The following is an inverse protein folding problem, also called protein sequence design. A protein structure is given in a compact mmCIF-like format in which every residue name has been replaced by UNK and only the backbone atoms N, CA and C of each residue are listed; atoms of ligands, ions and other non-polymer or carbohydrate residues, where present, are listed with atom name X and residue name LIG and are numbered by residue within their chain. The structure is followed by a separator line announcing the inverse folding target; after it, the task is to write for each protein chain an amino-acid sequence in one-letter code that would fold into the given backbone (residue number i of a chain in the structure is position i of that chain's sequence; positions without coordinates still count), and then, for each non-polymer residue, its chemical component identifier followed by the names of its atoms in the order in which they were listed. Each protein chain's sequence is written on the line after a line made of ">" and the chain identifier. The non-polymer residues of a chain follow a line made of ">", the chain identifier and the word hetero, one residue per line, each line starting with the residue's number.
data_IF_195801483158
#
_entry.id   IF_195801483158
#
_cell.length_a   1.000
_cell.length_b   1.000
_cell.length_c   1.000
_cell.angle_alpha   90.00
_cell.angle_beta   90.00
_cell.angle_gamma   90.00
#
_symmetry.space_group_name_H-M   'P 1'
#
loop_
_entity.id
_entity.type
_entity.pdbx_description
1 polymer ?
#
# COMPACT_ATOMS: atom_id res chain seq x y z
N UNK A 1 -9.71 -22.24 -8.06
CA UNK A 1 -9.88 -22.38 -6.42
C UNK A 1 -11.40 -21.69 -6.28
N UNK A 2 -11.92 -22.00 -5.24
CA UNK A 2 -12.97 -20.89 -4.70
C UNK A 2 -12.39 -20.58 -3.37
N UNK A 3 -12.30 -18.92 -3.22
CA UNK A 3 -12.02 -17.97 -1.88
C UNK A 3 -13.58 -17.39 -1.83
N UNK A 4 -13.11 -17.60 -0.26
CA UNK A 4 -14.15 -16.22 0.46
C UNK A 4 -13.49 -15.36 0.51
N UNK A 5 -13.61 -14.04 0.26
CA UNK A 5 -13.07 -12.88 0.67
C UNK A 5 -14.14 -11.92 1.60
N UNK A 6 -13.67 -11.53 2.57
CA UNK A 6 -14.54 -11.11 3.68
C UNK A 6 -13.85 -9.49 3.80
N UNK A 7 -14.62 -8.55 4.00
CA UNK A 7 -14.09 -7.14 4.27
C UNK A 7 -15.07 -6.37 5.27
N UNK A 8 -14.82 -4.86 5.61
CA UNK A 8 -15.87 -4.40 6.46
C UNK A 8 -16.84 -4.00 5.44
N UNK A 9 -17.78 -3.33 5.72
CA UNK A 9 -18.49 -2.78 4.39
C UNK A 9 -18.32 -1.02 4.23
N UNK A 10 -17.56 -0.38 5.07
CA UNK A 10 -16.75 0.85 5.06
C UNK A 10 -15.47 0.43 3.95
N UNK A 11 -14.98 -0.44 3.36
CA UNK A 11 -14.08 -0.43 2.69
C UNK A 11 -13.42 0.10 1.63
N UNK A 12 -12.16 0.62 1.22
CA UNK A 12 -11.61 1.46 0.14
C UNK A 12 -12.37 0.88 -0.97
N UNK A 13 -12.70 2.20 -1.79
CA UNK A 13 -13.86 2.17 -2.78
C UNK A 13 -13.09 1.53 -3.53
N UNK A 14 -11.67 0.84 -4.46
CA UNK A 14 -10.99 0.26 -4.93
C UNK A 14 -11.04 -0.88 -4.95
N UNK A 15 -12.12 -1.56 -3.64
CA UNK A 15 -11.88 -3.06 -3.43
C UNK A 15 -12.69 -3.82 -4.70
N UNK A 16 -13.93 -3.19 -5.40
CA UNK A 16 -14.59 -3.76 -5.96
C UNK A 16 -13.60 -4.32 -7.35
N UNK A 17 -12.76 -3.38 -7.76
CA UNK A 17 -12.08 -3.45 -8.81
C UNK A 17 -10.75 -4.63 -8.38
N UNK A 18 -9.95 -4.51 -7.08
CA UNK A 18 -9.73 -5.59 -6.41
C UNK A 18 -9.79 -6.82 -6.23
N UNK A 19 -11.19 -6.76 -6.36
CA UNK A 19 -12.48 -8.32 -5.95
C UNK A 19 -12.37 -8.78 -7.62
N UNK A 20 -12.91 -7.93 -8.47
CA UNK A 20 -12.99 -8.17 -10.04
C UNK A 20 -11.31 -8.88 -10.07
N UNK A 21 -9.91 -8.51 -10.74
CA UNK A 21 -9.25 -9.07 -10.98
C UNK A 21 -8.88 -10.41 -9.95
N UNK A 22 -8.52 -10.41 -8.57
CA UNK A 22 -8.52 -11.60 -7.96
C UNK A 22 -9.46 -12.59 -8.67
N UNK A 23 -10.96 -12.75 -8.56
CA UNK A 23 -11.86 -13.59 -9.16
C UNK A 23 -11.33 -14.14 -10.76
N UNK A 24 -10.80 -13.02 -11.37
CA UNK A 24 -10.02 -13.69 -12.89
C UNK A 24 -9.13 -14.54 -12.41
N UNK A 25 -8.07 -14.69 -11.56
CA UNK A 25 -6.82 -15.31 -11.29
C UNK A 25 -6.86 -16.47 -10.89
N UNK A 26 -7.93 -16.46 -9.18
CA UNK A 26 -8.67 -17.72 -8.66
C UNK A 26 -9.61 -18.53 -9.46
N UNK A 27 -10.28 -18.03 -10.44
CA UNK A 27 -11.58 -18.50 -11.36
C UNK A 27 -12.81 -18.35 -10.10
N UNK A 28 -13.21 -18.60 -9.08
CA UNK A 28 -14.50 -18.16 -7.88
C UNK A 28 -13.66 -17.41 -7.11
N UNK A 29 -14.50 -16.08 -6.82
CA UNK A 29 -14.49 -15.50 -5.40
C UNK A 29 -15.72 -15.08 -5.14
N UNK A 30 -16.19 -15.52 -3.38
CA UNK A 30 -17.27 -14.70 -2.97
C UNK A 30 -16.60 -13.59 -2.25
N UNK A 31 -17.62 -12.41 -2.45
CA UNK A 31 -17.10 -10.75 -1.09
C UNK A 31 -18.32 -11.26 -0.54
N UNK A 32 -18.12 -11.20 0.85
CA UNK A 32 -18.83 -10.71 1.92
C UNK A 32 -19.06 -9.00 2.50
N UNK A 33 -18.79 -8.01 2.07
CA UNK A 33 -19.04 -6.67 2.85
C UNK A 33 -19.33 -6.66 4.32
N UNK A 34 -18.97 -6.82 5.27
CA UNK A 34 -20.18 -7.12 6.62
C UNK A 34 -20.01 -5.82 7.20
N UNK A 35 -20.93 -5.68 7.94
CA UNK A 35 -21.41 -4.99 9.03
C UNK A 35 -20.84 -4.63 10.26
N UNK A 36 -21.06 -3.40 11.12
CA UNK A 36 -20.02 -3.42 12.37
C UNK A 36 -20.66 -4.68 13.09
N UNK A 37 -21.86 -5.32 13.04
CA UNK A 37 -22.17 -6.27 14.03
C UNK A 37 -22.09 -7.78 13.56
N UNK A 38 -22.51 -8.11 12.04
CA UNK A 38 -21.70 -8.85 11.50
C UNK A 38 -19.82 -9.07 11.75
N UNK A 39 -19.19 -8.23 11.86
CA UNK A 39 -17.87 -8.00 12.01
C UNK A 39 -17.34 -8.25 13.90
N UNK A 40 -18.25 -7.91 14.38
CA UNK A 40 -18.13 -7.92 15.70
C UNK A 40 -18.34 -9.93 16.25
N UNK A 41 -19.09 -10.36 15.82
CA UNK A 41 -18.96 -11.71 15.93
C UNK A 41 -19.09 -12.38 15.14
N UNK A 42 -17.98 -12.57 14.02
CA UNK A 42 -17.60 -13.23 12.71
C UNK A 42 -17.61 -14.86 12.81
N UNK A 43 -18.03 -15.55 14.19
CA UNK A 43 -18.27 -16.83 14.10
C UNK A 43 -19.34 -16.97 14.35
N UNK A 44 -20.29 -16.36 14.41
CA UNK A 44 -22.15 -16.10 14.25
C UNK A 44 -22.33 -15.87 12.98
N UNK A 45 -21.54 -14.79 12.20
CA UNK A 45 -21.43 -14.87 10.82
C UNK A 45 -21.11 -16.44 10.17
N UNK A 46 -20.16 -16.60 10.30
CA UNK A 46 -19.59 -18.02 9.64
C UNK A 46 -20.66 -19.19 9.56
N UNK A 47 -21.22 -19.22 10.92
CA UNK A 47 -21.93 -20.42 11.71
C UNK A 47 -23.26 -20.26 10.65
N UNK A 48 -23.80 -19.10 10.37
CA UNK A 48 -24.96 -18.70 10.01
C UNK A 48 -25.11 -18.48 8.27
N UNK A 49 -23.85 -18.23 7.82
CA UNK A 49 -24.21 -17.83 6.53
C UNK A 49 -23.08 -18.73 5.22
N UNK A 50 -21.94 -19.34 6.03
CA UNK A 50 -20.53 -19.66 5.28
C UNK A 50 -20.92 -20.97 5.61
N UNK A 51 -20.63 -21.52 4.59
CA UNK A 51 -20.27 -23.51 3.90
C UNK A 51 -18.80 -23.51 3.90
N UNK A 52 -18.04 -23.61 5.05
CA UNK A 52 -16.87 -23.67 4.65
C UNK A 52 -16.19 -24.61 4.09
N UNK A 53 -16.79 -25.92 3.94
CA UNK A 53 -16.52 -27.10 3.10
C UNK A 53 -16.17 -26.44 1.73
N UNK A 54 -17.18 -25.53 0.96
CA UNK A 54 -16.85 -24.80 -0.27
C UNK A 54 -15.91 -24.08 -0.77
N UNK A 55 -14.85 -23.48 0.07
CA UNK A 55 -13.94 -22.90 0.54
C UNK A 55 -12.34 -23.25 0.36
N UNK A 56 -11.94 -23.38 -0.44
CA UNK A 56 -10.12 -23.45 -0.59
C UNK A 56 -9.49 -22.64 0.21
N UNK A 57 -9.60 -21.43 0.40
CA UNK A 57 -9.41 -20.03 1.07
C UNK A 57 -9.94 -19.48 1.60
N UNK A 58 -9.59 -18.66 2.71
CA UNK A 58 -10.81 -17.64 3.76
C UNK A 58 -9.60 -16.42 3.61
N UNK A 59 -10.22 -15.85 3.05
CA UNK A 59 -9.03 -13.94 3.20
C UNK A 59 -10.30 -13.36 3.73
N UNK A 60 -9.46 -12.34 5.46
CA UNK A 60 -10.00 -11.35 5.58
C UNK A 60 -8.91 -10.17 5.56
N UNK A 61 -9.71 -9.07 4.87
CA UNK A 61 -9.09 -8.02 5.37
C UNK A 61 -9.57 -7.20 6.36
N UNK A 62 -8.60 -7.76 7.54
CA UNK A 62 -8.93 -7.06 8.25
C UNK A 62 -7.48 -6.78 9.13
N UNK A 63 -7.56 -5.60 10.38
CA UNK A 63 -6.39 -5.34 10.86
C UNK A 63 -5.46 -6.60 11.85
N UNK A 64 -4.40 -6.54 12.21
CA UNK A 64 -3.82 -7.27 13.71
C UNK A 64 -4.91 -7.05 14.40
N UNK A 65 -4.87 -6.20 15.03
CA UNK A 65 -6.07 -5.68 15.95
C UNK A 65 -7.58 -7.64 16.46
N UNK A 66 -7.96 -6.87 14.88
CA UNK A 66 -8.96 -7.94 15.00
C UNK A 66 -8.97 -9.28 14.85
N UNK A 67 -7.87 -9.83 14.01
CA UNK A 67 -7.50 -10.57 13.87
C UNK A 67 -7.29 -11.62 15.29
N UNK A 68 -6.51 -10.92 15.87
CA UNK A 68 -6.17 -10.97 17.42
C UNK A 68 -7.28 -11.48 18.67
N UNK A 69 -7.97 -10.74 18.36
CA UNK A 69 -9.73 -10.31 19.23
C UNK A 69 -10.38 -11.96 18.97
N UNK A 70 -10.89 -12.36 17.41
CA UNK A 70 -10.85 -13.32 17.40
C UNK A 70 -10.39 -14.12 16.97
N UNK A 71 -8.96 -14.53 17.36
CA UNK A 71 -7.97 -15.56 17.41
C UNK A 71 -8.73 -16.79 17.54
N UNK A 72 -9.70 -16.92 18.82
CA UNK A 72 -10.15 -18.86 19.14
C UNK A 72 -10.79 -19.16 18.03
N UNK A 73 -11.51 -18.07 17.19
CA UNK A 73 -12.42 -19.00 16.10
C UNK A 73 -11.33 -19.18 15.10
N UNK A 74 -10.91 -17.85 14.21
CA UNK A 74 -10.23 -18.23 13.00
C UNK A 74 -9.17 -19.23 13.27
N UNK A 75 -8.60 -19.92 14.51
CA UNK A 75 -8.16 -20.96 14.32
C UNK A 75 -8.27 -22.46 14.27
N UNK A 76 -9.81 -22.29 13.90
CA UNK A 76 -10.00 -23.45 13.81
C UNK A 76 -10.67 -23.50 12.36
N UNK A 77 -10.25 -22.08 11.54
CA UNK A 77 -10.88 -22.38 9.94
C UNK A 77 -9.51 -22.40 8.88
N UNK A 78 -9.56 -23.44 8.11
CA UNK A 78 -8.09 -24.06 7.02
C UNK A 78 -8.17 -22.74 6.34
N UNK A 79 -6.88 -22.79 5.69
CA UNK A 79 -6.51 -22.09 5.14
C UNK A 79 -6.41 -20.29 5.08
N UNK A 80 -6.51 -20.01 6.01
CA UNK A 80 -6.54 -18.26 6.76
C UNK A 80 -5.47 -17.69 5.94
N UNK A 81 -5.87 -16.43 5.31
CA UNK A 81 -5.14 -15.16 4.88
C UNK A 81 -5.53 -14.26 5.85
N UNK A 82 -4.70 -12.95 5.98
CA UNK A 82 -4.89 -12.31 6.47
C UNK A 82 -4.28 -11.13 5.36
N UNK A 83 -5.36 -9.80 4.33
CA UNK A 83 -4.92 -9.32 3.38
C UNK A 83 -4.85 -7.71 4.02
N UNK A 84 -3.50 -6.83 4.16
CA UNK A 84 -3.17 -6.02 4.78
C UNK A 84 -2.52 -5.26 3.65
N UNK A 85 -3.83 -3.80 2.51
CA UNK A 85 -3.43 -3.63 1.81
C UNK A 85 -2.87 -1.74 1.91
N UNK A 86 -3.39 -1.70 3.75
CA UNK A 86 -3.21 -0.20 4.35
C UNK A 86 -1.64 -0.41 5.00
N UNK A 87 -0.67 0.62 5.40
CA UNK A 87 0.17 0.40 6.14
C UNK A 87 -0.27 0.20 7.46
N UNK A 88 0.45 -0.21 8.48
CA UNK A 88 0.09 -0.04 9.97
C UNK A 88 1.38 0.23 10.66
N UNK A 89 1.11 1.48 11.23
CA UNK A 89 2.52 1.91 11.68
C UNK A 89 3.11 1.20 13.49
N UNK A 90 4.22 1.24 13.63
CA UNK A 90 5.20 0.34 14.45
C UNK A 90 4.22 -0.11 15.46
N UNK A 91 3.25 0.74 16.14
CA UNK A 91 2.88 0.73 17.17
C UNK A 91 1.54 0.16 17.52
N UNK A 92 1.29 -0.27 16.20
CA UNK A 92 -0.23 -1.03 15.81
C UNK A 92 0.62 -2.80 15.55
N UNK A 93 1.46 -2.86 15.25
CA UNK A 93 2.27 -4.50 14.95
C UNK A 93 2.28 -5.01 15.87
N UNK A 94 1.65 -4.82 17.31
CA UNK A 94 2.40 -5.78 18.69
C UNK A 94 1.32 -6.89 18.32
N UNK A 95 -0.27 -7.30 17.67
CA UNK A 95 -1.10 -7.81 17.95
C UNK A 95 -0.95 -8.78 16.48
N UNK A 96 -0.40 -8.23 15.25
CA UNK A 96 -0.41 -8.87 14.38
C UNK A 96 0.79 -9.72 14.77
N UNK A 97 1.95 -9.30 15.09
CA UNK A 97 3.25 -10.27 15.65
C UNK A 97 2.67 -11.29 16.21
N UNK A 98 2.05 -11.33 17.48
CA UNK A 98 1.25 -11.97 18.18
C UNK A 98 0.24 -13.18 17.63
N UNK A 99 -0.03 -13.10 16.62
CA UNK A 99 -0.80 -13.41 15.77
C UNK A 99 -0.34 -14.16 14.96
N UNK A 100 0.97 -13.98 14.41
CA UNK A 100 1.76 -15.12 13.78
C UNK A 100 2.81 -15.89 14.81
N UNK A 101 2.83 -15.88 16.03
CA UNK A 101 2.78 -16.85 16.85
C UNK A 101 1.98 -17.75 16.98
N UNK A 102 0.59 -17.15 17.86
CA UNK A 102 -0.40 -18.22 17.73
C UNK A 102 -1.15 -18.84 16.43
N UNK A 103 -0.77 -18.49 15.03
CA UNK A 103 -1.45 -19.22 14.01
C UNK A 103 -0.18 -19.16 13.06
N UNK A 104 1.22 -19.74 13.44
CA UNK A 104 2.16 -19.82 12.20
C UNK A 104 1.88 -20.18 10.76
N UNK A 105 0.71 -20.85 10.55
CA UNK A 105 -0.24 -21.19 9.46
C UNK A 105 -0.76 -19.80 8.56
N UNK A 106 -0.70 -18.99 9.13
CA UNK A 106 -1.72 -17.52 8.98
C UNK A 106 -1.07 -17.20 7.79
N UNK A 107 -1.42 -17.14 6.10
CA UNK A 107 -0.86 -16.43 5.38
C UNK A 107 -1.53 -15.33 5.49
N UNK A 108 0.11 -14.00 6.01
CA UNK A 108 0.13 -12.86 5.33
C UNK A 108 -0.12 -12.51 4.14
N UNK A 109 -0.69 -11.57 3.79
CA UNK A 109 -0.54 -10.72 2.41
C UNK A 109 -0.69 -9.21 2.96
N UNK A 110 0.48 -8.44 2.36
CA UNK A 110 0.37 -7.30 2.54
C UNK A 110 1.72 -6.03 2.42
N UNK A 111 1.06 -4.89 2.50
CA UNK A 111 2.25 -3.72 1.76
C UNK A 111 3.71 -3.64 3.01
N UNK A 112 3.48 -3.84 4.22
CA UNK A 112 4.42 -3.55 4.88
C UNK A 112 5.84 -4.22 4.79
N UNK A 113 6.50 -3.69 4.38
CA UNK A 113 8.06 -3.93 3.80
C UNK A 113 8.89 -4.38 5.63
N UNK A 114 9.00 -3.56 6.56
CA UNK A 114 9.23 -4.03 7.56
C UNK A 114 8.83 -5.35 8.24
N UNK A 115 7.55 -5.72 7.90
CA UNK A 115 7.00 -6.87 8.56
C UNK A 115 7.54 -7.84 7.49
N UNK A 116 7.31 -7.52 6.04
CA UNK A 116 8.05 -8.64 5.00
C UNK A 116 9.48 -8.82 5.14
N UNK A 117 10.25 -8.16 5.88
CA UNK A 117 11.68 -8.77 6.17
C UNK A 117 11.38 -8.86 7.47
N UNK A 118 11.03 -8.76 8.34
CA UNK A 118 11.50 -9.57 9.81
C UNK A 118 10.39 -11.04 10.01
N UNK A 119 9.21 -11.05 9.18
CA UNK A 119 8.85 -12.02 9.41
C UNK A 119 9.32 -13.24 7.86
N UNK A 120 9.48 -12.91 6.96
CA UNK A 120 10.33 -13.95 5.76
C UNK A 120 11.02 -15.21 5.81
N UNK A 121 11.52 -15.14 6.87
CA UNK A 121 12.52 -16.50 7.69
C UNK A 121 11.50 -17.94 7.81
N UNK A 122 12.41 -18.73 7.98
CA UNK A 122 11.49 -20.20 8.29
C UNK A 122 10.43 -20.09 9.14
N UNK A 123 8.92 -20.29 9.20
CA UNK A 123 8.22 -20.46 10.20
C UNK A 123 6.82 -19.59 9.85
N UNK A 124 7.19 -18.36 9.27
CA UNK A 124 5.54 -17.75 8.74
C UNK A 124 5.22 -17.93 7.53
N UNK A 125 4.03 -17.67 6.71
CA UNK A 125 3.72 -17.52 5.01
C UNK A 125 3.66 -16.30 4.84
N UNK A 126 4.42 -15.22 4.81
CA UNK A 126 4.36 -13.80 4.45
C UNK A 126 4.71 -13.68 3.18
N UNK A 127 3.80 -12.63 2.47
CA UNK A 127 3.77 -12.49 0.93
C UNK A 127 3.41 -10.75 1.03
N UNK A 128 4.74 -9.59 0.10
CA UNK A 128 4.65 -8.89 0.35
C UNK A 128 3.97 -8.18 -1.35
N UNK A 129 3.03 -7.06 -0.70
CA UNK A 129 2.69 -6.53 -2.31
C UNK A 129 3.40 -5.09 -1.54
N UNK A 130 3.60 -4.27 -3.17
CA UNK A 130 3.53 -2.96 -3.23
C UNK A 130 2.16 -2.46 -2.90
N UNK A 131 1.92 -1.01 -2.02
CA UNK A 131 0.69 -0.04 -1.83
C UNK A 131 0.39 -0.17 -2.72
N UNK A 132 -1.36 -0.36 -2.82
CA UNK A 132 -2.55 -0.03 -3.86
C UNK A 132 -2.45 1.52 -3.45
N UNK A 133 -2.90 2.17 -4.70
CA UNK A 133 -3.54 3.27 -4.82
C UNK A 133 -5.27 3.09 -5.77
N UNK A 134 -6.60 3.93 -5.62
CA UNK A 134 -6.99 4.05 -6.22
C UNK A 134 -7.27 4.86 -7.71
N UNK A 135 -7.45 4.29 -8.73
CA UNK A 135 -7.67 4.91 -9.95
C UNK A 135 -8.92 6.42 -10.17
N UNK A 136 -9.94 6.03 -9.35
CA UNK A 136 -11.14 6.78 -9.13
C UNK A 136 -10.99 7.94 -8.57
N UNK A 137 -9.72 7.98 -7.47
CA UNK A 137 -9.17 9.35 -6.88
C UNK A 137 -7.66 10.22 -7.42
N UNK A 138 -7.05 9.00 -8.20
CA UNK A 138 -5.41 9.56 -9.10
C UNK A 138 -5.94 9.06 -10.17
N UNK A 139 -5.26 10.36 -10.73
CA UNK A 139 -5.20 9.69 -12.31
C UNK A 139 -4.67 11.14 -12.86
N UNK A 140 -4.03 11.33 -13.75
CA UNK A 140 -3.34 12.22 -14.81
C UNK A 140 -4.63 12.96 -15.77
N UNK A 141 -4.79 14.41 -14.51
CA UNK A 141 -5.73 14.91 -15.35
C UNK A 141 -5.57 15.49 -16.68
N UNK A 142 -6.08 16.44 -17.59
CA UNK A 142 -5.87 17.46 -18.64
C UNK A 142 -4.53 18.54 -18.21
N UNK A 143 -4.15 18.81 -18.75
CA UNK A 143 -2.78 20.05 -18.10
C UNK A 143 -3.69 21.21 -18.62
N UNK A 144 -3.74 21.77 -17.43
CA UNK A 144 -4.29 23.42 -17.26
C UNK A 144 -2.95 24.13 -18.05
N UNK A 145 -2.94 25.15 -18.85
CA UNK A 145 -1.94 25.43 -19.34
C UNK A 145 -1.24 27.09 -18.29
N UNK A 146 0.01 26.62 -18.02
CA UNK A 146 0.83 27.42 -17.13
C UNK A 146 2.23 26.52 -17.16
N UNK A 147 2.83 27.48 -15.93
CA UNK A 147 4.25 26.79 -15.34
C UNK A 147 3.76 25.63 -14.40
N UNK A 148 4.79 25.00 -14.43
CA UNK A 148 4.40 23.31 -13.03
C UNK A 148 4.59 24.64 -12.04
N UNK A 149 3.78 23.84 -10.75
CA UNK A 149 3.90 24.08 -9.39
C UNK A 149 4.62 23.33 -8.87
N UNK A 150 5.07 23.85 -7.40
CA UNK A 150 6.79 22.89 -7.02
C UNK A 150 5.25 22.56 -5.94
N UNK A 151 4.91 21.14 -5.89
CA UNK A 151 4.54 20.98 -4.37
C UNK A 151 5.48 20.37 -3.27
N UNK A 152 5.19 20.55 -1.80
CA UNK A 152 6.44 20.37 -1.07
C UNK A 152 5.62 19.66 -0.14
N UNK A 153 5.61 17.71 -0.27
CA UNK A 153 5.26 17.26 0.50
C UNK A 153 6.73 17.20 1.63
N UNK A 154 6.06 17.00 3.49
CA UNK A 154 7.58 17.35 4.22
C UNK A 154 6.79 16.25 5.34
N UNK A 155 7.90 15.09 5.01
CA UNK A 155 7.32 14.12 6.15
C UNK A 155 7.94 14.50 7.17
N UNK A 156 8.10 13.85 8.65
CA UNK A 156 8.30 14.07 9.66
C UNK A 156 10.02 14.63 9.75
N UNK A 157 10.80 14.60 9.05
CA UNK A 157 11.85 14.59 8.85
C UNK A 157 12.35 16.29 8.51
N UNK A 158 13.34 16.40 9.11
CA UNK A 158 14.37 18.33 9.30
C UNK A 158 14.32 18.43 8.40
N UNK A 159 13.51 18.41 7.20
CA UNK A 159 14.37 18.86 6.11
C UNK A 159 13.71 19.84 4.71
N UNK A 160 12.35 19.90 4.83
CA UNK A 160 11.45 21.04 4.30
C UNK A 160 12.23 22.26 4.35
N UNK A 161 12.73 22.96 5.47
CA UNK A 161 12.92 24.28 5.28
C UNK A 161 14.11 24.46 4.94
N UNK A 162 15.13 23.48 4.46
CA UNK A 162 16.33 23.45 3.78
C UNK A 162 15.87 23.47 2.25
N UNK A 163 14.86 22.65 1.99
CA UNK A 163 14.52 22.36 0.39
C UNK A 163 13.43 23.65 0.13
N UNK A 164 12.80 24.15 0.93
CA UNK A 164 12.28 25.78 0.86
C UNK A 164 13.53 26.69 0.85
N UNK A 165 14.05 26.93 1.18
CA UNK A 165 15.65 27.64 1.11
C UNK A 165 16.49 27.40 -0.17
N UNK A 166 16.47 26.05 -0.64
CA UNK A 166 16.72 25.97 -1.86
C UNK A 166 16.31 26.57 -3.21
N UNK A 167 15.02 26.54 -2.93
CA UNK A 167 14.17 26.96 -4.00
C UNK A 167 13.36 28.26 -4.11
N UNK A 168 13.79 29.02 -2.64
CA UNK A 168 13.14 30.33 -2.93
C UNK A 168 14.29 31.26 -3.82
N UNK A 169 15.57 31.00 -4.23
CA UNK A 169 15.54 31.78 -5.04
C UNK A 169 14.94 31.28 -6.33
N UNK A 170 14.64 30.02 -6.67
CA UNK A 170 13.56 29.99 -8.30
C UNK A 170 12.55 30.70 -8.37
N UNK A 171 12.01 30.85 -9.76
CA UNK A 171 10.85 30.99 -10.21
C UNK A 171 9.71 30.57 -10.34
N UNK A 172 9.72 29.36 -8.94
CA UNK A 172 8.74 28.65 -9.49
C UNK A 172 7.78 28.85 -7.89
N UNK A 173 6.72 28.08 -8.33
CA UNK A 173 5.16 28.62 -7.29
C UNK A 173 5.52 27.31 -6.64
N UNK A 174 6.01 27.39 -5.16
CA UNK A 174 6.06 26.27 -4.48
C UNK A 174 4.67 26.45 -3.70
N UNK A 175 3.86 25.08 -3.05
CA UNK A 175 3.35 25.03 -2.63
C UNK A 175 3.61 23.94 -1.01
N UNK A 176 3.43 24.23 -0.22
CA UNK A 176 3.21 23.43 1.44
C UNK A 176 2.48 22.66 0.99
N UNK A 177 2.03 20.93 1.36
CA UNK A 177 1.30 20.15 1.36
C UNK A 177 0.33 19.89 2.86
N UNK A 178 -0.90 19.95 3.35
CA UNK A 178 -1.03 19.31 4.53
C UNK A 178 -0.97 17.72 4.40
N UNK A 179 -0.46 17.09 5.11
CA UNK A 179 -0.53 15.37 4.91
C UNK A 179 -2.08 14.83 5.33
N UNK A 180 -2.80 15.83 6.75
CA UNK A 180 -4.23 15.37 6.90
C UNK A 180 -5.15 15.51 5.90
N UNK A 181 -4.65 16.61 4.70
CA UNK A 181 -5.79 16.49 3.89
C UNK A 181 -5.07 16.26 2.45
N UNK A 182 -4.03 15.89 2.57
CA UNK A 182 -3.38 15.56 0.81
C UNK A 182 -4.13 14.74 0.15
N UNK A 183 -4.82 13.51 1.06
CA UNK A 183 -5.58 12.66 -0.33
C UNK A 183 -6.54 13.82 -0.56
N UNK A 184 -7.56 14.21 0.18
CA UNK A 184 -8.40 15.12 -0.56
C UNK A 184 -7.82 16.13 -1.55
N UNK A 185 -6.93 16.56 -1.47
CA UNK A 185 -6.33 18.12 -2.02
C UNK A 185 -5.99 17.07 -3.61
N UNK A 186 -5.27 16.13 -3.45
CA UNK A 186 -4.60 15.36 -4.79
C UNK A 186 -5.86 15.03 -5.58
N UNK A 187 -6.80 14.25 -4.84
CA UNK A 187 -8.30 13.65 -4.98
C UNK A 187 -9.19 14.99 -6.02
N UNK A 188 -9.09 15.70 -5.49
CA UNK A 188 -9.58 16.86 -6.01
C UNK A 188 -8.71 17.84 -7.09
N UNK A 189 -7.63 17.66 -7.51
CA UNK A 189 -6.69 17.78 -8.56
C UNK A 189 -5.74 18.85 -8.16
N UNK A 190 -5.30 19.12 -6.85
CA UNK A 190 -4.37 19.72 -6.74
C UNK A 190 -2.99 20.00 -7.23
N UNK A 191 -2.66 18.42 -7.09
CA UNK A 191 -1.49 18.07 -8.03
C UNK A 191 -2.01 17.67 -9.72
N UNK A 192 -1.10 18.74 -10.50
CA UNK A 192 -1.45 17.87 -11.83
C UNK A 192 -0.30 17.52 -12.69
N UNK A 193 -0.54 17.13 -14.04
CA UNK A 193 0.12 16.91 -14.16
C UNK A 193 1.30 17.52 -14.80
N UNK A 194 2.43 17.13 -14.72
CA UNK A 194 4.15 18.29 -15.44
C UNK A 194 3.81 19.00 -13.96
N UNK A 195 3.41 19.13 -13.25
CA UNK A 195 3.54 19.46 -11.64
C UNK A 195 5.03 18.81 -10.89
N UNK A 196 5.98 19.47 -10.74
CA UNK A 196 6.57 18.78 -9.61
C UNK A 196 6.31 18.27 -8.03
N UNK A 197 6.61 17.15 -7.81
CA UNK A 197 5.94 16.76 -6.65
C UNK A 197 7.19 16.51 -5.71
N UNK A 198 7.57 17.41 -4.80
CA UNK A 198 9.03 16.85 -3.92
C UNK A 198 8.59 16.32 -2.32
N UNK A 199 8.80 14.81 -2.84
CA UNK A 199 8.71 13.85 -1.56
C UNK A 199 9.37 13.83 -0.53
N UNK A 200 9.67 14.62 0.51
CA UNK A 200 10.58 14.15 1.69
C UNK A 200 9.67 13.17 2.40
N UNK A 201 10.35 12.15 2.60
CA UNK A 201 9.91 10.70 3.76
C UNK A 201 9.90 10.91 4.75
N UNK A 202 9.62 10.00 5.98
CA UNK A 202 9.73 10.46 7.03
C UNK A 202 10.84 9.42 7.59
N UNK A 203 11.66 10.03 8.89
CA UNK A 203 13.29 9.81 8.93
C UNK A 203 13.06 7.94 9.54
N UNK A 204 11.87 7.78 9.98
CA UNK A 204 12.40 6.27 10.46
C UNK A 204 11.47 5.26 9.50
N UNK A 205 10.71 5.70 8.53
CA UNK A 205 10.23 4.63 7.47
C UNK A 205 9.89 5.36 6.14
N UNK A 206 9.88 4.93 5.39
CA UNK A 206 9.81 4.85 3.88
C UNK A 206 8.26 4.65 3.40
N UNK A 207 7.46 5.31 3.36
CA UNK A 207 5.86 5.21 2.99
C UNK A 207 5.43 5.80 1.15
N UNK A 208 6.01 5.45 0.81
CA UNK A 208 5.72 5.74 -1.08
C UNK A 208 4.67 6.24 -1.64
N UNK A 209 3.85 5.91 -0.45
CA UNK A 209 2.21 6.10 -0.69
C UNK A 209 1.68 7.60 -1.34
N UNK A 210 2.51 8.88 -0.55
CA UNK A 210 2.31 10.07 -1.53
C UNK A 210 3.08 9.79 -2.78
N UNK A 211 4.24 9.46 -2.50
CA UNK A 211 4.70 9.69 -4.12
C UNK A 211 4.08 9.00 -5.28
N UNK A 212 3.35 7.42 -4.98
CA UNK A 212 2.45 7.11 -5.92
C UNK A 212 1.33 7.71 -6.52
N UNK A 213 0.78 8.51 -5.26
CA UNK A 213 -0.31 9.02 -5.68
C UNK A 213 0.25 10.52 -6.70
N UNK A 214 1.18 11.17 -6.46
CA UNK A 214 1.81 12.01 -7.50
C UNK A 214 2.13 11.57 -8.77
N UNK A 215 2.70 10.44 -8.31
CA UNK A 215 2.94 9.95 -10.03
C UNK A 215 1.82 9.38 -10.87
N UNK A 216 0.59 8.99 -10.61
CA UNK A 216 -0.70 9.02 -10.89
C UNK A 216 -1.16 10.07 -11.25
N UNK A 217 -0.99 10.91 -10.69
CA UNK A 217 -1.75 12.24 -11.22
C UNK A 217 -0.87 12.68 -11.83
N UNK A 218 0.45 12.22 -12.46
CA UNK A 218 1.51 12.31 -13.47
C UNK A 218 2.19 13.54 -13.28
N UNK A 219 2.50 13.92 -11.74
CA UNK A 219 3.62 14.62 -11.74
C UNK A 219 5.04 13.97 -11.60
N UNK A 220 5.98 14.69 -11.66
CA UNK A 220 7.44 14.55 -11.83
C UNK A 220 7.72 14.40 -10.49
N UNK A 221 7.97 13.72 -9.60
CA UNK A 221 8.46 13.32 -8.12
C UNK A 221 10.24 13.59 -8.61
N UNK A 222 10.08 14.27 -7.11
CA UNK A 222 12.06 14.43 -6.80
C UNK A 222 11.36 14.10 -5.62
N UNK A 223 12.30 13.17 -4.97
CA UNK A 223 12.85 12.56 -3.65
C UNK A 223 14.32 12.24 -3.29
N UNK A 224 14.73 12.09 -1.78
CA UNK A 224 16.07 11.71 -1.51
C UNK A 224 16.00 10.54 -2.44
N UNK A 225 17.13 9.87 -3.01
CA UNK A 225 17.15 8.30 -2.95
C UNK A 225 17.09 7.69 -2.12
N UNK A 226 16.01 6.11 -2.01
CA UNK A 226 15.32 5.97 -1.28
C UNK A 226 16.47 3.96 -0.77
N UNK A 227 17.52 4.35 -1.48
CA UNK A 227 18.56 3.24 -1.74
C UNK A 227 17.90 1.88 -3.15
N UNK A 228 19.15 0.74 -3.05
CA UNK A 228 18.68 0.08 -4.12
C UNK A 228 17.87 -0.58 -3.78
N UNK A 229 17.94 -1.11 -2.78
CA UNK A 229 16.58 -1.69 -2.46
C UNK A 229 14.95 -2.02 -2.83
N UNK A 230 14.80 -0.34 -1.88
CA UNK A 230 13.24 -0.06 -2.14
C UNK A 230 13.03 0.59 -3.77
N UNK A 231 14.50 0.98 -4.32
CA UNK A 231 14.54 1.26 -6.03
C UNK A 231 13.94 -0.39 -6.22
N UNK A 232 14.70 -1.67 -6.39
CA UNK A 232 14.52 -2.49 -6.76
C UNK A 232 13.21 -3.35 -6.54
N UNK A 233 12.42 -3.11 -5.56
CA UNK A 233 11.18 -3.95 -5.04
C UNK A 233 10.18 -3.07 -6.04
N UNK A 234 9.84 -1.67 -5.85
CA UNK A 234 9.20 -0.84 -6.48
C UNK A 234 9.29 -0.26 -7.92
N UNK A 235 10.59 -1.50 -8.37
CA UNK A 235 11.10 -1.51 -9.63
C UNK A 235 11.17 0.65 -10.41
N UNK A 236 11.25 1.24 -9.30
CA UNK A 236 11.66 3.00 -9.11
C UNK A 236 13.53 3.17 -10.35
N UNK A 237 12.91 4.10 -10.96
CA UNK A 237 14.07 4.63 -12.14
C UNK A 237 14.77 5.82 -11.69
N UNK A 238 15.78 5.85 -11.66
CA UNK A 238 16.34 7.62 -11.57
C UNK A 238 16.24 8.62 -12.96
N UNK A 239 16.06 9.46 -13.02
CA UNK A 239 15.49 10.23 -14.39
C UNK A 239 14.73 9.42 -15.19
N UNK A 240 13.54 8.32 -15.01
CA UNK A 240 13.36 7.78 -15.71
C UNK A 240 11.42 7.85 -15.60
N UNK A 241 11.30 7.80 -14.07
CA UNK A 241 9.86 7.52 -13.87
C UNK A 241 10.04 8.59 -11.59
N UNK A 242 11.39 8.74 -11.72
CA UNK A 242 11.50 9.48 -10.50
C UNK A 242 12.72 10.12 -10.51
N UNK A 243 12.74 11.62 -10.12
CA UNK A 243 14.33 11.95 -9.93
C UNK A 243 14.83 12.01 -8.32
N UNK A 244 15.85 11.29 -8.14
CA UNK A 244 16.32 11.40 -6.99
C UNK A 244 17.47 12.21 -6.76
N UNK A 245 18.02 12.57 -5.66
CA UNK A 245 19.09 13.78 -4.79
C UNK A 245 19.43 12.73 -3.63
N UNK A 246 20.63 12.91 -3.53
CA UNK A 246 21.53 12.76 -2.09
C UNK A 246 21.93 14.17 -1.46
N UNK A 247 21.83 15.52 -1.61
CA UNK A 247 21.43 16.57 -1.04
C UNK A 247 20.33 17.83 -1.18
N UNK A 248 20.05 18.22 -0.63
CA UNK A 248 18.83 19.24 -0.72
C UNK A 248 19.42 20.42 -2.00
N UNK A 249 20.53 20.48 -1.77
CA UNK A 249 21.28 21.48 -3.01
C UNK A 249 20.89 21.05 -4.46
N UNK A 250 20.50 19.49 -4.44
CA UNK A 250 20.60 19.44 -5.77
C UNK A 250 19.09 19.05 -6.13
N UNK A 251 18.48 20.19 -5.51
CA UNK A 251 16.82 19.94 -5.72
C UNK A 251 17.00 20.96 -6.96
N UNK A 252 17.36 22.03 -6.36
CA UNK A 252 17.55 23.25 -7.52
C UNK A 252 18.12 23.41 -8.92
N UNK A 253 19.02 22.45 -8.76
CA UNK A 253 19.48 22.17 -9.60
C UNK A 253 18.43 20.79 -11.01
N UNK A 254 18.24 20.09 -10.70
CA UNK A 254 16.66 19.33 -10.81
C UNK A 254 15.52 20.00 -11.53
N UNK A 255 15.02 20.78 -10.92
CA UNK A 255 13.95 21.72 -11.27
C UNK A 255 13.96 22.34 -12.59
N UNK A 256 15.65 23.25 -12.78
CA UNK A 256 15.99 23.74 -13.54
C UNK A 256 16.37 23.13 -14.76
N UNK A 257 17.14 22.45 -14.85
CA UNK A 257 17.27 21.24 -15.81
C UNK A 257 15.97 20.82 -16.77
N UNK A 258 15.02 20.89 -15.54
CA UNK A 258 13.70 19.55 -16.22
C UNK A 258 12.67 20.95 -17.16
N UNK A 259 12.72 21.98 -16.37
CA UNK A 259 12.09 23.16 -16.96
C UNK A 259 12.96 23.31 -18.20
N UNK A 260 14.28 23.52 -18.10
CA UNK A 260 15.10 23.93 -19.18
C UNK A 260 14.36 22.48 -20.66
N UNK A 261 13.92 21.72 -20.57
CA UNK A 261 14.12 20.50 -21.47
C UNK A 261 12.48 20.21 -20.76
N UNK A 262 11.51 20.42 -21.83
CA UNK A 262 10.33 20.27 -21.54
C UNK A 262 9.31 18.74 -22.13
N UNK A 263 10.68 18.64 -23.39
CA UNK A 263 10.39 17.06 -23.59
C UNK A 263 10.72 15.95 -22.68
N UNK A 264 11.71 15.89 -22.01
CA UNK A 264 12.60 15.21 -20.96
C UNK A 264 11.42 15.22 -19.33
N UNK A 265 11.07 16.45 -19.10
CA UNK A 265 9.96 16.56 -17.84
C UNK A 265 8.94 15.80 -18.52
N UNK A 266 8.23 15.70 -19.66
CA UNK A 266 6.95 15.26 -20.22
C UNK A 266 7.00 13.71 -20.10
N UNK A 267 8.61 13.52 -20.75
CA UNK A 267 8.52 11.74 -20.72
C UNK A 267 9.08 11.23 -19.09
N UNK A 268 8.88 11.83 -18.09
CA UNK A 268 9.29 11.39 -17.01
C UNK A 268 8.06 11.33 -16.15
N UNK A 269 6.83 12.31 -16.72
CA UNK A 269 5.70 12.69 -16.28
C UNK A 269 4.83 11.20 -16.99
N UNK A 270 5.19 11.22 -17.93
CA UNK A 270 4.37 9.89 -18.58
C UNK A 270 4.91 8.27 -18.14
N UNK A 271 6.44 8.05 -18.36
CA UNK A 271 6.99 7.14 -17.51
C UNK A 271 6.29 6.77 -16.04
N UNK A 272 5.99 7.76 -15.05
CA UNK A 272 5.91 7.87 -13.84
C UNK A 272 4.66 7.46 -14.05
N UNK A 273 3.42 7.90 -14.56
CA UNK A 273 2.08 7.26 -14.92
C UNK A 273 2.13 5.81 -15.17
N UNK A 274 3.43 5.49 -15.96
CA UNK A 274 3.12 3.99 -16.97
C UNK A 274 3.53 3.32 -15.40
N UNK A 275 4.48 4.23 -15.00
CA UNK A 275 4.98 3.04 -13.45
C UNK A 275 4.07 2.83 -12.66
N UNK A 276 2.78 3.89 -12.24
CA UNK A 276 2.04 3.90 -10.92
C UNK A 276 1.04 2.95 -11.49
N UNK A 277 0.71 2.36 -12.88
CA UNK A 277 0.03 1.47 -13.31
C UNK A 277 0.07 0.13 -12.42
N UNK A 278 1.28 -0.36 -12.09
CA UNK A 278 1.73 -1.38 -11.48
C UNK A 278 0.70 -1.48 -9.65
N UNK A 279 0.79 -0.44 -9.20
CA UNK A 279 0.14 -0.20 -7.97
C UNK A 279 -1.62 -0.45 -7.81
N UNK A 280 -1.81 -0.43 -9.36
CA UNK A 280 -3.53 -0.48 -9.04
C UNK A 280 -4.44 -1.72 -8.58
N UNK A 281 -5.04 -1.60 -8.53
CA UNK A 281 -6.35 -2.90 -7.74
C UNK A 281 -5.95 -3.83 -8.63
N UNK A 282 -5.80 -3.95 -10.22
CA UNK A 282 -5.69 -5.13 -11.13
C UNK A 282 -4.44 -5.56 -11.02
N UNK A 283 -3.57 -5.17 -11.45
CA UNK A 283 -2.42 -5.93 -11.11
C UNK A 283 -2.35 -6.58 -9.56
N UNK A 284 -2.63 -6.06 -8.79
CA UNK A 284 -2.50 -6.09 -7.45
C UNK A 284 -3.06 -7.59 -7.19
N UNK A 285 -4.84 -7.29 -7.69
CA UNK A 285 -5.38 -8.62 -7.08
C UNK A 285 -5.39 -9.74 -7.89
N UNK A 286 -4.71 -9.80 -8.89
CA UNK A 286 -3.62 -10.49 -9.71
C UNK A 286 -2.99 -11.61 -9.36
N UNK A 287 -1.97 -10.85 -8.80
CA UNK A 287 -0.88 -10.84 -7.59
C UNK A 287 -0.98 -12.00 -6.53
N UNK A 288 -2.11 -11.34 -5.70
CA UNK A 288 -3.04 -11.53 -4.65
C UNK A 288 -3.31 -12.95 -4.87
N UNK A 289 -3.88 -13.19 -5.97
CA UNK A 289 -4.82 -14.56 -6.75
C UNK A 289 -3.50 -15.58 -6.67
N UNK A 290 -2.93 -14.87 -7.45
CA UNK A 290 -1.06 -16.14 -7.54
C UNK A 290 -0.38 -16.53 -6.09
N UNK A 291 -0.55 -15.55 -4.84
CA UNK A 291 -0.17 -15.82 -3.76
C UNK A 291 -0.81 -17.08 -2.97
N UNK A 292 -2.55 -16.66 -3.23
CA UNK A 292 -3.22 -17.48 -2.50
C UNK A 292 -3.00 -19.06 -3.22
N UNK A 293 -2.89 -19.20 -4.95
CA UNK A 293 -2.72 -20.70 -5.72
C UNK A 293 -1.84 -21.25 -4.75
N UNK A 294 -0.51 -20.57 -4.44
CA UNK A 294 0.52 -21.40 -3.72
C UNK A 294 0.18 -22.16 -2.57
N UNK A 295 0.72 -23.25 -2.20
CA UNK A 295 0.70 -24.25 -1.01
C UNK A 295 0.73 -23.29 0.09
N UNK A 296 -0.35 -23.64 0.93
CA UNK A 296 -0.77 -23.17 1.83
C UNK A 296 -0.04 -24.04 3.47
N UNK A 297 -0.06 -23.78 4.35
CA UNK A 297 0.31 -24.33 5.24
C UNK A 297 -0.67 -24.85 6.00
N UNK A 298 -0.51 -26.28 6.15
CA UNK A 298 -1.04 -26.78 6.99
C UNK A 298 -1.28 -26.77 8.54
N UNK A 299 -2.65 -26.18 8.91
CA UNK A 299 -2.53 -25.97 10.54
C UNK A 299 -1.96 -27.13 11.36
N UNK A 300 -2.82 -28.41 10.83
CA UNK A 300 -2.38 -29.75 11.94
C UNK A 300 -0.64 -30.06 12.38
N UNK A 301 -0.03 -29.47 10.70
CA UNK A 301 1.48 -29.51 11.51
C UNK A 301 1.93 -28.62 12.86
N UNK A 302 1.04 -27.90 13.03
CA UNK A 302 1.40 -26.62 14.23
C UNK A 302 0.92 -27.18 15.49
N UNK A 303 1.78 -26.97 16.40
CA UNK A 303 1.08 -27.05 18.01
C UNK A 303 0.40 -25.92 17.87
N UNK A 304 -0.92 -26.19 18.24
CA UNK A 304 -2.28 -25.12 18.60
C UNK A 304 -2.17 -24.44 20.15
N UNK A 305 -1.26 -23.32 20.19
CA UNK A 305 -0.68 -22.87 21.42
C UNK A 305 -2.39 -22.47 21.79
N UNK A 306 -2.44 -22.51 22.92
CA UNK A 306 -3.83 -21.66 23.30
C UNK A 306 -3.93 -20.74 23.90
N UNK A 307 -4.94 -19.86 23.78
CA UNK A 307 -4.68 -18.09 24.59
C UNK A 307 -6.30 -18.65 25.10
N UNK A 308 -5.88 -18.61 26.75
CA UNK A 308 -6.43 -18.01 28.00
C UNK A 308 -6.46 -16.96 28.72
N UNK A 309 -7.47 -16.21 29.04
CA UNK A 309 -7.36 -14.92 28.82
C UNK A 309 -6.59 -13.76 28.45
N UNK A 310 -6.16 -13.89 27.64
CA UNK A 310 -4.77 -13.18 27.06
C UNK A 310 -3.66 -13.81 27.30
N UNK A 311 -3.50 -14.70 27.90
CA UNK A 311 -1.97 -15.72 28.00
C UNK A 311 -2.08 -16.70 27.54
N UNK A 312 -0.49 -16.57 27.29
CA UNK A 312 -0.38 -18.29 26.40
C UNK A 312 -0.16 -19.59 27.49
N UNK A 313 -0.98 -20.89 26.59
CA UNK A 313 -0.49 -21.44 27.28
C UNK A 313 -0.51 -22.66 26.18
#
# INVERSE_FOLDING_TARGET
>A
MKVLLIAPKDSPTYLNSLYASLRVQVGTCDLYALDDKQSADISAFFNHFVKLQHYDRIVLMYDGDYIHRHSLFLRTLPSLAMLRLEYDPPERRKKMKENFYVMPWLRWIGCDLAVAQEYSGPGHDIFWLPQVYDPEHFYARPKTLGQPTCHLYDGPGNNADTVRHALAEQAVNLKPLDKNTLWQDMSRGLVCREDFFIYIPENDHYDPTPMIWAMACGAVVITPDPGNDIRLRYRFRDKHDALFYNSADEITSLVEQNLAHPHRHTSIAQHAVARAKNFQPQPLGKRIGEYLETQVRDPANYRKRQRIFGFEI
#
